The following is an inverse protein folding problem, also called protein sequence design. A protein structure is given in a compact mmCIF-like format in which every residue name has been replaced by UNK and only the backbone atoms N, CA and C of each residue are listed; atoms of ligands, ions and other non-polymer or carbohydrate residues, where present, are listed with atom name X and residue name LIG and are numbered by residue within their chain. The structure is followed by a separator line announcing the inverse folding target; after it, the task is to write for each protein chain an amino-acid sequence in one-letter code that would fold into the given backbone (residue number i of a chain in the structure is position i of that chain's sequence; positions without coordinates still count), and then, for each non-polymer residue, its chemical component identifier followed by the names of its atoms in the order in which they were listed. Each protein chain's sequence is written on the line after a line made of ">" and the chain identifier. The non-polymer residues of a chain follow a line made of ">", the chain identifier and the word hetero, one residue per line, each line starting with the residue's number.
data_IF_870169138953
#
_entry.id   IF_870169138953
#
_cell.length_a   1.000
_cell.length_b   1.000
_cell.length_c   1.000
_cell.angle_alpha   90.00
_cell.angle_beta   90.00
_cell.angle_gamma   90.00
#
_symmetry.space_group_name_H-M   'P 1'
#
loop_
_entity.id
_entity.type
_entity.pdbx_description
1 polymer ?
#
# COMPACT_ATOMS: atom_id res chain seq x y z
N UNK A 1 12.32 2.11 -17.17
CA UNK A 1 12.36 1.99 -15.81
C UNK A 1 11.64 0.96 -15.88
N UNK A 2 12.21 -0.36 -14.97
CA UNK A 2 10.99 -1.42 -14.77
C UNK A 2 9.94 -1.36 -14.47
N UNK A 3 9.62 -0.42 -13.13
CA UNK A 3 8.55 -0.01 -12.71
C UNK A 3 7.25 0.36 -13.67
N UNK A 4 7.82 0.44 -14.98
CA UNK A 4 6.48 1.36 -15.74
C UNK A 4 6.19 -0.29 -16.88
N UNK A 5 7.10 -1.51 -16.75
CA UNK A 5 6.50 -2.13 -17.44
C UNK A 5 5.22 -3.18 -16.71
N UNK A 6 5.23 -3.09 -15.58
CA UNK A 6 4.70 -4.07 -14.81
C UNK A 6 2.94 -3.33 -14.35
N UNK A 7 2.53 -2.40 -15.88
CA UNK A 7 1.32 -1.72 -15.04
C UNK A 7 0.27 -2.35 -16.34
N UNK A 8 0.37 -3.62 -17.18
CA UNK A 8 -0.66 -4.23 -17.45
C UNK A 8 -1.60 -4.67 -16.98
N UNK A 9 -2.52 -4.60 -16.46
CA UNK A 9 -4.11 -5.13 -16.05
C UNK A 9 -5.01 -4.48 -15.70
N UNK A 10 -5.98 -3.92 -16.58
CA UNK A 10 -7.66 -4.03 -16.77
C UNK A 10 -8.29 -4.85 -15.66
N UNK A 11 -8.42 -4.91 -14.42
CA UNK A 11 -9.11 -5.80 -14.13
C UNK A 11 -11.14 -5.17 -14.02
N UNK A 12 -11.48 -5.94 -15.00
CA UNK A 12 -12.98 -5.70 -15.48
C UNK A 12 -13.89 -6.61 -14.45
N UNK A 13 -13.61 -6.52 -12.82
CA UNK A 13 -14.55 -7.64 -12.34
C UNK A 13 -15.81 -6.38 -11.53
N UNK A 14 -17.09 -7.17 -11.08
CA UNK A 14 -17.70 -6.85 -10.79
C UNK A 14 -17.12 -6.55 -9.26
N UNK A 15 -17.90 -5.24 -8.66
CA UNK A 15 -17.26 -4.50 -7.22
C UNK A 15 -18.03 -5.29 -6.23
N UNK A 16 -17.79 -5.80 -5.46
CA UNK A 16 -18.47 -6.29 -4.02
C UNK A 16 -18.35 -5.33 -3.41
N UNK A 17 -19.26 -4.81 -2.25
CA UNK A 17 -18.93 -4.29 -1.05
C UNK A 17 -17.82 -3.72 -0.40
N UNK A 18 -17.25 -5.01 0.01
CA UNK A 18 -15.52 -4.98 0.39
C UNK A 18 -14.93 -4.50 -0.84
N UNK A 19 -15.10 -4.74 -2.05
CA UNK A 19 -14.19 -3.94 -2.66
C UNK A 19 -14.57 -2.85 -2.81
N UNK A 20 -15.23 -2.11 -2.95
CA UNK A 20 -15.38 -0.86 -2.74
C UNK A 20 -14.84 0.64 -1.64
N UNK A 21 -14.49 -0.75 -0.45
CA UNK A 21 -14.67 -0.04 0.25
C UNK A 21 -12.85 0.04 0.51
N UNK A 22 -12.88 -0.63 -0.16
CA UNK A 22 -10.69 -1.41 -0.20
C UNK A 22 -10.65 -0.12 -0.99
N UNK A 23 -11.67 0.07 -2.18
CA UNK A 23 -11.03 1.00 -3.40
C UNK A 23 -11.23 3.01 -2.49
N UNK A 24 -12.32 3.12 -1.79
CA UNK A 24 -12.43 3.93 -0.96
C UNK A 24 -11.31 4.53 0.06
N UNK A 25 -10.74 3.18 0.84
CA UNK A 25 -9.53 3.30 1.33
C UNK A 25 -8.64 3.86 1.01
N UNK A 26 -7.97 2.76 -0.33
CA UNK A 26 -7.11 3.64 -1.00
C UNK A 26 -6.86 4.94 -1.43
N UNK A 27 -7.77 5.66 -2.15
CA UNK A 27 -8.21 6.64 -2.59
C UNK A 27 -8.01 7.62 -1.38
N UNK A 28 -8.56 7.45 -0.35
CA UNK A 28 -8.14 8.42 0.95
C UNK A 28 -6.46 7.76 1.32
N UNK A 29 -5.72 6.95 1.63
CA UNK A 29 -4.53 6.84 1.60
C UNK A 29 -3.77 7.33 0.78
N UNK A 30 -3.81 7.79 -0.61
CA UNK A 30 -3.09 8.34 -2.13
C UNK A 30 -3.21 9.86 -1.41
N UNK A 31 -5.06 10.38 -1.18
CA UNK A 31 -4.79 11.70 -0.80
C UNK A 31 -3.94 11.96 0.04
N UNK A 32 -3.88 11.43 1.16
CA UNK A 32 -3.20 11.73 2.75
C UNK A 32 -1.78 11.73 2.05
N UNK A 33 -1.30 11.00 1.17
CA UNK A 33 0.12 10.96 1.28
C UNK A 33 0.70 11.94 0.48
N UNK A 34 -0.38 12.24 -0.81
CA UNK A 34 0.02 13.45 -1.60
C UNK A 34 -0.02 14.47 -0.64
N UNK A 35 -0.72 14.86 0.00
CA UNK A 35 -0.99 16.08 0.79
C UNK A 35 0.30 16.91 1.94
N UNK A 36 1.05 14.93 2.51
CA UNK A 36 2.15 15.13 2.76
C UNK A 36 3.41 15.24 2.57
N UNK A 37 3.14 15.28 0.99
CA UNK A 37 4.51 15.46 0.01
C UNK A 37 5.13 14.05 -0.33
N UNK A 38 4.33 12.69 -0.23
CA UNK A 38 4.85 11.67 -0.64
C UNK A 38 4.60 11.63 -2.10
N UNK A 39 5.56 11.03 -3.16
CA UNK A 39 4.96 10.50 -4.72
C UNK A 39 4.94 9.35 -4.48
N UNK A 40 4.01 8.99 -5.06
CA UNK A 40 3.02 7.69 -6.00
C UNK A 40 3.96 7.37 -6.74
N UNK A 41 4.52 6.30 -6.54
CA UNK A 41 4.99 5.40 -7.83
C UNK A 41 3.81 4.51 -9.00
N UNK A 42 3.21 3.83 -8.07
CA UNK A 42 2.20 3.07 -8.41
C UNK A 42 0.97 2.74 -7.42
N UNK A 43 -0.18 2.37 -8.29
CA UNK A 43 -1.12 1.75 -6.91
C UNK A 43 -1.69 0.02 -7.73
N UNK A 44 -2.46 -0.26 -6.92
CA UNK A 44 -2.58 -1.96 -7.63
C UNK A 44 -1.48 -2.72 -8.04
N UNK A 45 -0.23 -2.91 -7.96
CA UNK A 45 0.78 -3.33 -8.26
C UNK A 45 0.49 -4.65 -8.10
N UNK A 46 0.87 -5.80 -9.54
CA UNK A 46 1.35 -7.23 -9.41
C UNK A 46 2.15 -7.60 -9.13
N UNK A 47 2.56 -8.69 -8.33
CA UNK A 47 4.04 -9.44 -8.55
C UNK A 47 3.23 -10.89 -8.60
N UNK A 48 3.17 -11.75 -9.70
CA UNK A 48 2.56 -13.05 -9.47
C UNK A 48 1.27 -12.73 -8.97
N UNK A 49 0.91 -13.84 -7.45
CA UNK A 49 0.01 -13.67 -7.28
C UNK A 49 -0.37 -12.79 -6.24
N UNK A 50 0.74 -11.94 -6.06
CA UNK A 50 0.88 -10.95 -4.73
C UNK A 50 0.51 -9.36 -5.23
N UNK A 51 0.08 -8.79 -4.31
CA UNK A 51 -0.76 -7.45 -4.83
C UNK A 51 -0.21 -6.32 -3.94
N UNK A 52 0.65 -5.82 -4.17
CA UNK A 52 0.68 -4.74 -3.78
C UNK A 52 0.02 -3.34 -3.64
N UNK A 53 -0.80 -2.29 -2.62
CA UNK A 53 -1.52 -1.47 -3.07
C UNK A 53 -1.51 0.03 -3.50
N UNK A 54 0.45 0.50 -2.43
CA UNK A 54 0.56 1.61 -3.11
C UNK A 54 2.03 1.38 -2.83
N UNK A 55 2.59 1.95 -3.71
CA UNK A 55 4.87 2.11 -4.02
C UNK A 55 4.59 3.46 -4.05
N UNK A 56 4.93 4.23 -2.77
CA UNK A 56 6.31 5.21 -2.83
C UNK A 56 6.93 6.13 -2.77
N UNK A 57 7.79 7.12 -2.85
CA UNK A 57 8.20 7.49 -2.22
C UNK A 57 8.34 8.61 -1.14
N UNK A 58 8.92 8.28 0.08
CA UNK A 58 8.34 9.30 0.84
C UNK A 58 9.10 11.02 0.92
N UNK A 59 8.63 11.57 1.83
CA UNK A 59 9.11 13.47 1.46
C UNK A 59 10.62 13.21 1.07
N UNK A 60 11.51 12.49 2.08
CA UNK A 60 12.89 12.57 2.01
C UNK A 60 13.87 12.24 0.28
N UNK A 61 12.78 11.93 -0.39
CA UNK A 61 12.80 10.36 -1.36
C UNK A 61 14.41 9.57 -1.55
N UNK A 62 14.40 9.54 0.18
CA UNK A 62 15.49 8.45 0.37
C UNK A 62 14.82 6.90 1.04
N UNK A 63 13.73 6.83 0.73
CA UNK A 63 12.93 5.68 1.07
C UNK A 63 12.02 5.22 -0.02
N UNK A 64 11.94 4.26 -0.77
CA UNK A 64 11.26 3.31 -1.40
C UNK A 64 10.33 2.63 -0.61
N UNK A 65 8.49 2.93 -0.25
CA UNK A 65 8.04 2.48 0.59
C UNK A 65 7.20 1.71 0.07
N UNK A 66 6.97 0.44 0.39
CA UNK A 66 5.58 -0.43 0.11
C UNK A 66 4.53 0.30 1.15
N UNK A 67 3.53 -0.20 0.80
CA UNK A 67 2.85 0.27 1.38
C UNK A 67 1.18 -0.41 1.20
N UNK A 68 1.08 -0.91 2.63
CA UNK A 68 0.12 -2.34 2.52
C UNK A 68 -1.57 -0.36 3.24
N UNK A 69 -2.51 -1.18 2.55
CA UNK A 69 -3.79 -0.26 3.43
C UNK A 69 -4.90 -1.31 3.50
N UNK A 70 -5.10 -0.74 5.12
CA UNK A 70 -6.27 -2.24 5.53
C UNK A 70 -7.06 -0.89 5.67
N UNK A 71 -8.60 -1.08 5.61
CA UNK A 71 -10.00 -0.83 5.38
C UNK A 71 -10.94 -1.07 6.64
N UNK A 72 -11.50 -0.86 6.91
CA UNK A 72 -12.82 -1.33 7.88
C UNK A 72 -14.08 0.24 8.18
N UNK A 73 -15.29 -0.29 7.92
CA UNK A 73 -16.35 0.10 7.82
C UNK A 73 -17.04 0.30 9.26
N UNK A 74 -16.99 -0.73 9.94
CA UNK A 74 -17.58 -1.24 11.40
C UNK A 74 -16.33 -1.04 12.37
N UNK A 75 -16.58 -0.95 13.48
CA UNK A 75 -15.40 -0.70 14.84
C UNK A 75 -14.44 -1.57 15.24
N UNK A 76 -13.71 -2.06 13.90
CA UNK A 76 -12.84 -3.22 14.53
C UNK A 76 -11.02 -2.51 14.33
N UNK A 77 -10.19 -2.92 14.70
CA UNK A 77 -9.08 -2.77 14.77
C UNK A 77 -8.16 -3.01 13.70
N UNK A 78 -7.86 -2.18 12.79
CA UNK A 78 -7.77 -2.85 11.09
C UNK A 78 -6.14 -2.83 11.45
N UNK A 79 -5.00 -2.68 12.01
CA UNK A 79 -3.94 -2.83 12.25
C UNK A 79 -3.33 -4.45 12.43
N UNK A 80 -4.74 -4.99 13.25
CA UNK A 80 -4.88 -6.58 13.58
C UNK A 80 -5.10 -6.80 12.39
N UNK A 81 -5.27 -6.83 11.05
CA UNK A 81 -5.66 -7.56 9.87
C UNK A 81 -4.79 -8.03 9.30
N UNK A 82 -3.66 -7.39 9.70
CA UNK A 82 -2.21 -7.73 8.67
C UNK A 82 -1.60 -9.36 8.94
N UNK A 83 -2.52 -10.13 8.15
CA UNK A 83 -2.13 -11.30 8.59
C UNK A 83 -0.66 -12.54 8.33
N UNK A 84 -0.38 -13.34 8.17
CA UNK A 84 0.60 -13.68 8.66
C UNK A 84 1.22 -13.96 6.90
N UNK A 85 -0.05 -14.23 6.24
CA UNK A 85 -0.14 -14.51 4.81
C UNK A 85 0.43 -13.52 4.26
N UNK A 86 -0.10 -12.66 4.57
CA UNK A 86 -0.12 -11.09 4.01
C UNK A 86 1.12 -10.56 4.54
N UNK A 87 2.07 -10.91 5.41
CA UNK A 87 3.59 -10.26 5.88
C UNK A 87 4.28 -11.23 4.90
N UNK A 88 3.69 -12.48 4.61
CA UNK A 88 4.57 -13.33 3.64
C UNK A 88 4.75 -12.72 2.06
N UNK A 89 3.59 -12.32 1.90
CA UNK A 89 3.14 -11.45 0.40
C UNK A 89 4.14 -10.13 0.35
N UNK A 90 3.86 -9.26 1.22
CA UNK A 90 4.77 -8.28 1.45
C UNK A 90 6.21 -8.38 1.31
N UNK A 91 6.91 -9.87 1.91
CA UNK A 91 8.02 -9.85 2.41
C UNK A 91 8.70 -10.33 1.07
N UNK A 92 7.64 -11.37 0.01
CA UNK A 92 8.11 -11.60 -1.54
C UNK A 92 8.36 -10.52 -2.27
N UNK A 93 7.44 -9.36 -2.04
CA UNK A 93 7.90 -8.42 -2.81
C UNK A 93 9.01 -7.12 -2.51
N UNK A 94 9.16 -7.25 -1.38
CA UNK A 94 10.00 -6.10 -0.67
C UNK A 94 11.56 -7.23 -1.02
N UNK A 95 11.31 -8.05 -1.31
CA UNK A 95 12.50 -8.79 -1.84
C UNK A 95 13.02 -8.69 -3.37
N UNK A 96 11.49 -8.95 -3.97
CA UNK A 96 11.78 -8.48 -5.35
C UNK A 96 11.83 -6.64 -5.78
N UNK A 97 11.43 -5.70 -5.09
CA UNK A 97 12.03 -4.64 -5.14
C UNK A 97 13.28 -4.14 -4.80
N UNK A 98 14.00 -5.10 -3.92
CA UNK A 98 15.25 -4.54 -3.15
C UNK A 98 16.57 -4.07 -4.59
N UNK A 99 16.66 -4.45 -5.29
CA UNK A 99 17.56 -4.34 -6.73
C UNK A 99 16.89 -2.85 -7.31
N UNK A 100 15.35 -2.74 -7.35
CA UNK A 100 15.23 -1.35 -7.95
C UNK A 100 15.44 0.01 -6.79
N UNK A 101 14.97 -0.44 -5.37
CA UNK A 101 15.73 0.79 -4.47
C UNK A 101 16.97 0.76 -4.24
N UNK A 102 17.51 0.08 -4.67
CA UNK A 102 19.47 0.20 -4.36
C UNK A 102 20.15 0.99 -6.01
N UNK A 103 19.05 0.68 -7.12
CA UNK A 103 19.81 1.30 -7.99
C UNK A 103 18.66 3.07 -7.94
N UNK A 104 18.40 3.17 -7.12
CA UNK A 104 17.67 4.53 -6.80
C UNK A 104 18.48 5.39 -5.66
N UNK A 105 19.21 4.79 -5.14
CA UNK A 105 19.92 5.29 -3.93
C UNK A 105 18.71 4.70 -2.24
N UNK A 106 17.83 4.55 -2.41
CA UNK A 106 16.79 4.33 -1.66
C UNK A 106 16.75 2.97 -0.53
N UNK A 107 16.74 3.40 0.93
CA UNK A 107 16.22 2.16 1.69
C UNK A 107 15.07 1.72 1.09
N UNK A 108 14.77 0.62 1.48
CA UNK A 108 13.33 -0.24 1.04
C UNK A 108 12.62 0.17 2.55
N UNK A 109 11.26 -0.09 2.69
CA UNK A 109 10.58 0.13 4.08
C UNK A 109 8.86 -0.32 3.75
N UNK A 110 8.79 -0.75 4.69
CA UNK A 110 7.11 -1.52 4.62
C UNK A 110 6.40 -0.56 5.92
N UNK A 111 5.12 0.12 5.20
CA UNK A 111 4.63 0.88 6.10
C UNK A 111 3.42 0.16 5.81
N UNK A 112 1.95 0.58 7.17
CA UNK A 112 0.87 0.01 7.21
C UNK A 112 0.06 1.48 7.29
N UNK A 113 -0.93 1.39 6.14
CA UNK A 113 -1.45 3.12 6.31
C UNK A 113 -3.24 1.90 6.54
N UNK A 114 -4.14 2.52 8.13
CA UNK A 114 -5.29 1.82 8.46
C UNK A 114 -6.31 3.07 8.55
N UNK A 115 -7.48 2.47 7.35
CA UNK A 115 -8.53 3.47 7.95
C UNK A 115 -9.93 3.05 8.00
N UNK A 116 -10.12 3.75 9.02
CA UNK A 116 -11.79 3.25 9.72
C UNK A 116 -12.74 4.57 9.44
N UNK A 117 -13.49 3.65 8.41
CA UNK A 117 -14.73 4.45 7.77
C UNK A 117 -16.16 4.58 8.42
N UNK A 118 -16.25 5.70 9.11
CA UNK A 118 -17.55 6.32 9.42
C UNK A 118 -18.55 6.70 8.71
N UNK A 119 -20.08 6.76 9.11
CA UNK A 119 -20.79 6.84 8.47
C UNK A 119 -20.78 8.60 7.51
N UNK A 120 -20.25 9.65 7.94
CA UNK A 120 -19.76 10.80 7.22
C UNK A 120 -18.18 11.46 7.75
N UNK A 121 -17.21 10.28 8.40
CA UNK A 121 -15.95 10.62 8.46
C UNK A 121 -15.20 10.04 8.09
N UNK A 122 -13.68 10.04 8.06
CA UNK A 122 -12.79 8.64 7.91
C UNK A 122 -11.40 8.89 9.22
N UNK A 123 -11.00 7.97 9.82
CA UNK A 123 -9.64 8.49 10.50
C UNK A 123 -8.62 7.68 9.96
N UNK A 124 -7.45 8.12 9.58
CA UNK A 124 -6.16 7.69 8.90
C UNK A 124 -5.67 7.23 9.70
N UNK A 125 -4.57 5.99 10.20
CA UNK A 125 -3.08 6.32 10.96
C UNK A 125 -2.38 5.36 10.32
N UNK A 126 -0.87 6.15 10.21
CA UNK A 126 0.46 5.88 9.26
C UNK A 126 0.83 4.69 10.25
N UNK A 127 1.62 3.97 10.03
CA UNK A 127 2.63 2.83 10.82
C UNK A 127 3.57 2.62 10.23
N UNK A 128 4.75 3.27 10.47
CA UNK A 128 5.85 3.40 9.22
C UNK A 128 6.78 2.60 9.89
N UNK A 129 6.96 1.76 9.16
CA UNK A 129 8.64 1.21 9.26
C UNK A 129 8.44 -0.47 9.78
N UNK A 130 7.32 -0.98 9.49
CA UNK A 130 6.58 -2.34 10.21
C UNK A 130 7.69 -3.54 9.74
N UNK A 131 7.52 -4.04 11.05
CA UNK A 131 8.14 -5.38 10.44
C UNK A 131 7.66 -6.63 10.42
N UNK A 132 7.97 -7.44 8.62
CA UNK A 132 6.86 -8.17 8.05
C UNK A 132 7.70 -9.58 8.77
N UNK A 133 8.71 -9.80 9.03
CA UNK A 133 9.64 -11.33 9.31
C UNK A 133 8.57 -11.55 10.68
#
# INVERSE_FOLDING_TARGET
>A
MLLQSLFSGTNNSRSTTAKRIGNLGEQFASKYLKRAGWTIISRNLHFGHDELDILALDPSRKNLVIIEVRTTASGGAPERTVTHKKRRALSRIARALKSEALQHNCRLRVDVITIRIAANTHEIRHFEAVTIV
#
